data_IF_988941634083
#
_entry.id   IF_988941634083
#
_cell.length_a   1.000
_cell.length_b   1.000
_cell.length_c   1.000
_cell.angle_alpha   90.00
_cell.angle_beta   90.00
_cell.angle_gamma   90.00
#
_symmetry.space_group_name_H-M   'P 1'
#
loop_
_entity.id
_entity.type
_entity.pdbx_description
1 polymer ?
#
# COMPACT_ATOMS: atom_id res chain seq x y z
N UNK A 1 -9.95 -8.34 12.11
CA UNK A 1 -10.58 -7.09 10.80
C UNK A 1 -11.54 -6.46 11.24
N UNK A 2 -12.85 -7.66 12.02
CA UNK A 2 -13.64 -5.90 11.78
C UNK A 2 -13.84 -5.01 13.33
N UNK A 3 -12.71 -5.07 13.59
CA UNK A 3 -12.75 -4.24 15.07
C UNK A 3 -11.40 -2.81 14.94
N UNK A 4 -11.03 -2.78 13.98
CA UNK A 4 -10.27 -1.78 14.20
C UNK A 4 -10.58 -0.69 13.10
N UNK A 5 -11.09 0.42 13.91
CA UNK A 5 -11.50 1.82 13.22
C UNK A 5 -10.22 2.20 12.62
N UNK A 6 -10.08 2.87 11.84
CA UNK A 6 -8.76 3.89 11.19
C UNK A 6 -8.66 4.89 12.53
N UNK A 7 -7.45 5.25 12.51
CA UNK A 7 -7.08 6.29 13.86
C UNK A 7 -8.29 7.72 13.51
N UNK A 8 -9.15 7.88 12.74
CA UNK A 8 -10.21 9.10 12.74
C UNK A 8 -11.62 8.18 12.84
N UNK A 9 -11.62 6.81 13.06
CA UNK A 9 -12.74 6.67 13.86
C UNK A 9 -13.83 5.76 12.91
N UNK A 10 -13.36 5.91 11.51
CA UNK A 10 -14.15 5.31 10.39
C UNK A 10 -13.70 4.17 10.02
N UNK A 11 -15.43 3.19 9.87
CA UNK A 11 -14.77 1.96 9.33
C UNK A 11 -14.16 1.98 8.05
N UNK A 12 -12.91 1.41 8.08
CA UNK A 12 -12.51 1.07 6.78
C UNK A 12 -12.27 -0.23 6.01
N UNK A 13 -12.73 -0.26 5.05
CA UNK A 13 -12.77 -1.99 4.08
C UNK A 13 -11.24 -1.90 4.02
N UNK A 14 -10.30 -2.70 4.86
CA UNK A 14 -9.24 -2.85 5.05
C UNK A 14 -8.40 -3.42 3.38
N UNK A 15 -9.52 -4.16 3.04
CA UNK A 15 -8.57 -5.27 1.71
C UNK A 15 -9.42 -3.96 0.51
N UNK A 16 -10.27 -3.12 0.41
CA UNK A 16 -10.70 -2.48 -0.58
C UNK A 16 -9.78 -0.63 0.31
N UNK A 17 -8.86 -0.69 0.64
CA UNK A 17 -8.79 0.81 1.31
C UNK A 17 -9.02 1.81 -0.06
N UNK A 18 -9.68 2.98 0.59
CA UNK A 18 -10.07 3.88 -0.30
C UNK A 18 -9.37 4.93 -0.24
N UNK A 19 -8.35 5.08 -1.47
CA UNK A 19 -7.16 5.89 -0.93
C UNK A 19 -7.94 7.56 -1.33
N UNK A 20 -8.83 7.19 -2.37
CA UNK A 20 -9.69 8.74 -2.42
C UNK A 20 -8.81 9.64 -3.60
N UNK A 21 -7.53 9.01 -4.46
CA UNK A 21 -6.92 9.28 -5.65
C UNK A 21 -6.55 8.66 -6.58
N UNK A 22 -7.27 9.27 -7.38
CA UNK A 22 -7.07 8.23 -8.97
C UNK A 22 -5.81 7.30 -9.19
N UNK A 23 -5.86 6.15 -9.60
CA UNK A 23 -4.80 5.39 -9.98
C UNK A 23 -4.00 5.25 -8.98
N UNK A 24 -4.10 5.37 -7.94
CA UNK A 24 -3.20 4.48 -6.39
C UNK A 24 -4.24 3.91 -5.66
N UNK A 25 -3.73 2.91 -5.77
CA UNK A 25 -4.47 1.27 -5.23
C UNK A 25 -3.67 0.86 -3.94
N UNK A 26 -4.18 0.52 -3.20
CA UNK A 26 -3.53 -0.42 -2.06
C UNK A 26 -4.00 -1.49 -2.02
N UNK A 27 -2.63 -2.65 -2.50
CA UNK A 27 -2.95 -4.28 -2.62
C UNK A 27 -2.62 -5.19 -1.84
N UNK A 28 -2.87 -6.13 -1.68
CA UNK A 28 -2.99 -7.08 -0.60
C UNK A 28 -2.12 -8.43 -1.62
N UNK A 29 -1.48 -9.35 -1.30
CA UNK A 29 -0.96 -10.34 -2.31
C UNK A 29 -0.74 -11.41 -1.44
N UNK A 30 -1.69 -12.76 -1.47
CA UNK A 30 -0.47 -14.05 -0.65
C UNK A 30 -0.15 -14.72 -1.52
N UNK A 31 0.48 -15.85 -1.38
CA UNK A 31 0.88 -16.98 -2.42
C UNK A 31 1.28 -18.32 -1.30
N UNK A 32 1.67 -19.15 -1.50
CA UNK A 32 1.82 -20.09 -0.67
C UNK A 32 3.71 -20.29 -0.31
N UNK A 33 3.97 -19.18 -0.03
CA UNK A 33 5.49 -18.80 0.26
C UNK A 33 5.65 -17.28 1.20
N UNK A 34 5.00 -16.61 0.30
CA UNK A 34 4.72 -15.14 0.97
C UNK A 34 3.18 -14.08 1.10
N UNK A 35 3.35 -13.42 1.60
CA UNK A 35 2.25 -12.54 1.56
C UNK A 35 2.70 -10.97 1.80
N UNK A 36 2.31 -10.09 1.00
CA UNK A 36 2.49 -8.19 0.37
C UNK A 36 1.46 -7.49 0.79
N UNK A 37 2.19 -6.31 0.88
CA UNK A 37 1.44 -5.46 1.06
C UNK A 37 2.07 -4.41 -0.17
N UNK A 38 0.73 -3.91 -0.74
CA UNK A 38 1.57 -2.93 -1.58
C UNK A 38 0.72 -1.78 -2.47
N UNK A 39 1.70 -0.75 -2.68
CA UNK A 39 1.11 0.71 -3.11
C UNK A 39 0.91 0.59 -4.55
N UNK A 40 0.15 0.58 -5.76
CA UNK A 40 0.75 0.80 -6.84
C UNK A 40 -0.11 1.89 -7.46
N UNK A 41 1.30 2.82 -8.15
CA UNK A 41 0.79 3.89 -9.08
C UNK A 41 0.39 3.18 -9.84
N UNK A 42 -0.76 3.22 -10.96
CA UNK A 42 -0.90 2.62 -12.20
C UNK A 42 -1.38 3.69 -13.17
N UNK A 43 -1.28 5.03 -13.03
CA UNK A 43 -1.26 5.84 -14.18
C UNK A 43 -0.56 5.56 -15.67
N UNK A 44 -1.66 5.57 -16.70
CA UNK A 44 -1.70 4.97 -17.83
C UNK A 44 -0.31 6.04 -18.45
N UNK A 45 0.10 7.44 -17.96
CA UNK A 45 1.22 8.41 -18.80
C UNK A 45 1.99 7.95 -17.67
N UNK A 46 3.32 7.69 -18.53
CA UNK A 46 4.53 7.64 -17.47
C UNK A 46 5.14 8.50 -16.72
N UNK A 47 4.81 10.04 -17.40
CA UNK A 47 5.46 10.97 -16.66
C UNK A 47 4.72 11.81 -15.44
N UNK A 48 3.02 11.29 -15.41
CA UNK A 48 2.23 11.44 -14.32
C UNK A 48 2.46 10.54 -13.46
N UNK A 49 2.76 9.34 -13.58
CA UNK A 49 3.18 7.82 -12.85
C UNK A 49 4.62 8.52 -12.15
N UNK A 50 5.64 8.99 -12.79
CA UNK A 50 6.83 9.38 -12.28
C UNK A 50 6.49 10.44 -11.25
N UNK A 51 5.77 11.62 -11.75
CA UNK A 51 5.65 12.73 -10.88
C UNK A 51 5.09 12.26 -9.24
N UNK A 52 4.05 11.29 -9.41
CA UNK A 52 3.61 10.96 -8.15
C UNK A 52 4.37 9.58 -7.15
N UNK A 53 5.34 9.32 -7.95
CA UNK A 53 6.23 8.53 -7.38
C UNK A 53 7.31 9.08 -6.89
N UNK A 54 7.66 10.23 -7.50
CA UNK A 54 8.74 11.39 -7.13
C UNK A 54 7.69 11.97 -5.42
N UNK A 55 6.49 12.50 -5.63
CA UNK A 55 5.73 12.53 -4.28
C UNK A 55 6.18 12.00 -3.52
N UNK A 56 5.72 11.00 -3.37
CA UNK A 56 5.94 9.94 -2.26
C UNK A 56 7.02 9.69 -2.05
N UNK A 57 8.52 9.86 -2.74
CA UNK A 57 9.58 9.68 -2.37
C UNK A 57 10.56 11.02 -1.90
N UNK A 58 9.86 12.29 -1.95
CA UNK A 58 10.06 13.42 -0.85
C UNK A 58 9.65 13.05 0.23
N UNK A 59 8.64 12.52 0.48
CA UNK A 59 7.99 11.54 1.85
C UNK A 59 7.88 10.65 2.44
N UNK A 60 8.91 10.08 1.63
CA UNK A 60 9.82 8.88 2.05
C UNK A 60 10.42 8.89 3.89
N UNK A 61 10.77 9.60 4.35
CA UNK A 61 11.47 9.77 5.66
C UNK A 61 10.49 9.50 6.82
N UNK A 62 8.65 10.70 6.05
CA UNK A 62 7.69 10.43 7.21
C UNK A 62 6.97 8.87 6.83
N UNK A 63 7.19 8.75 5.43
CA UNK A 63 6.81 7.21 5.42
C UNK A 63 7.71 5.97 6.26
N UNK A 64 8.89 6.32 6.29
CA UNK A 64 9.33 5.32 6.98
C UNK A 64 9.13 5.93 8.12
N UNK A 65 9.28 6.52 8.89
CA UNK A 65 9.16 6.75 10.29
C UNK A 65 7.63 6.33 11.27
N UNK A 66 6.44 6.06 10.06
CA UNK A 66 5.15 5.97 10.39
C UNK A 66 4.89 4.70 10.34
N UNK A 67 5.20 4.12 8.62
CA UNK A 67 4.94 2.85 8.36
C UNK A 67 6.23 1.93 8.02
N UNK A 68 7.69 2.40 8.60
CA UNK A 68 8.92 1.50 8.36
C UNK A 68 9.27 1.39 7.27
N UNK A 69 10.17 0.84 6.97
CA UNK A 69 11.20 0.39 5.70
C UNK A 69 10.16 -0.66 4.52
N UNK A 70 9.87 0.01 3.58
CA UNK A 70 9.15 -0.48 2.02
C UNK A 70 9.92 -0.86 1.18
N UNK A 71 9.87 -1.71 0.23
CA UNK A 71 11.08 -1.33 -0.38
C UNK A 71 9.66 -0.46 -1.96
N UNK A 72 11.02 0.28 -2.73
CA UNK A 72 10.27 0.97 -3.80
C UNK A 72 10.75 0.92 -4.92
N UNK A 73 9.95 0.61 -6.30
CA UNK A 73 9.98 0.62 -7.24
C UNK A 73 9.21 0.99 -8.33
N UNK A 74 10.36 2.66 -8.91
CA UNK A 74 9.68 3.04 -9.92
C UNK A 74 8.93 2.71 -11.03
N UNK A 75 9.62 1.89 -11.74
CA UNK A 75 9.52 1.00 -13.36
C UNK A 75 9.17 -0.50 -12.59
N UNK A 76 8.18 -0.89 -12.25
CA UNK A 76 7.42 -2.32 -12.06
C UNK A 76 6.53 -2.59 -12.74
N UNK A 77 5.86 -4.01 -13.17
CA UNK A 77 4.76 -4.49 -13.78
C UNK A 77 3.72 -5.01 -13.12
N UNK A 78 2.66 -5.03 -12.84
CA UNK A 78 1.65 -5.73 -11.92
C UNK A 78 0.85 -6.95 -12.17
N UNK A 79 0.33 -7.50 -11.64
CA UNK A 79 -0.30 -9.07 -11.90
C UNK A 79 -0.89 -9.25 -13.19
N UNK A 80 -1.32 -8.02 -14.24
CA UNK A 80 -2.12 -7.82 -15.38
C UNK A 80 -0.93 -7.57 -16.21
N UNK A 81 0.46 -7.70 -15.95
CA UNK A 81 1.45 -6.97 -17.39
C UNK A 81 0.88 -5.71 -17.68
N UNK A 82 0.92 -4.56 -16.58
CA UNK A 82 0.67 -3.14 -17.00
C UNK A 82 1.83 -2.67 -16.55
N UNK A 83 2.15 -1.39 -16.82
CA UNK A 83 3.23 -0.49 -16.13
C UNK A 83 2.77 -0.09 -14.45
N UNK A 84 3.72 -0.03 -13.87
CA UNK A 84 3.55 0.60 -12.90
C UNK A 84 4.60 1.14 -11.84
N UNK A 85 4.43 2.00 -10.70
CA UNK A 85 5.25 2.22 -9.49
C UNK A 85 4.80 1.63 -8.39
N UNK A 86 5.51 1.07 -8.22
CA UNK A 86 5.00 -0.06 -6.30
C UNK A 86 6.35 0.13 -5.18
N UNK A 87 5.33 0.37 -4.30
CA UNK A 87 6.26 0.76 -2.73
C UNK A 87 5.47 -0.40 -2.07
N UNK A 88 5.95 -1.30 -2.14
CA UNK A 88 5.54 -3.01 -0.85
C UNK A 88 6.83 -3.42 0.30
N UNK A 89 6.11 -4.08 1.08
CA UNK A 89 6.77 -4.50 1.84
C UNK A 89 6.17 -6.48 2.06
N UNK A 90 7.01 -6.95 2.18
CA UNK A 90 6.58 -8.78 2.03
C UNK A 90 6.93 -9.32 3.77
N UNK A 91 5.85 -10.25 3.75
CA UNK A 91 5.93 -10.89 5.17
C UNK A 91 6.67 -12.36 3.99
N UNK A 92 7.72 -12.73 4.43
CA UNK A 92 8.26 -14.45 4.04
C UNK A 92 7.71 -15.46 4.67
N UNK A 93 8.10 -17.01 4.31
CA UNK A 93 7.65 -17.93 5.30
C UNK A 93 5.92 -18.46 5.62
N UNK A 94 5.62 -17.74 4.70
CA UNK A 94 3.73 -17.91 5.01
C UNK A 94 3.15 -18.60 4.01
N UNK A 95 2.03 -19.10 4.08
CA UNK A 95 1.45 -20.15 3.15
C UNK A 95 -0.34 -19.73 3.47
N UNK A 96 -0.82 -19.17 2.37
CA UNK A 96 -2.18 -18.74 2.24
C UNK A 96 -3.25 -19.67 2.30
N UNK A 97 -2.47 -21.48 1.92
CA UNK A 97 -3.23 -22.55 1.80
C UNK A 97 -2.84 -22.82 3.13
N UNK A 98 -1.69 -22.84 4.07
CA UNK A 98 -1.96 -23.51 5.44
C UNK A 98 -2.76 -22.62 6.32
N UNK A 99 -3.49 -23.19 6.96
CA UNK A 99 -4.92 -22.36 8.33
C UNK A 99 -3.78 -22.15 9.03
N UNK A 100 -2.87 -22.69 9.42
CA UNK A 100 -1.54 -22.09 10.48
C UNK A 100 -1.23 -21.01 10.40
N UNK A 101 -0.65 -20.59 9.44
CA UNK A 101 -0.27 -19.08 8.84
C UNK A 101 -1.34 -17.84 8.89
N UNK A 102 -2.12 -18.19 8.68
CA UNK A 102 -3.39 -17.48 8.21
C UNK A 102 -3.58 -16.09 9.34
N UNK A 103 -3.34 -16.56 10.75
CA UNK A 103 -3.25 -15.68 11.84
C UNK A 103 -1.83 -14.41 11.63
N UNK A 104 -1.14 -15.24 11.25
CA UNK A 104 0.30 -14.26 11.10
C UNK A 104 0.29 -13.47 10.22
N UNK A 105 -0.54 -13.81 8.67
CA UNK A 105 -0.89 -13.39 7.48
C UNK A 105 -1.73 -11.94 8.06
N UNK A 106 -2.85 -12.57 8.59
CA UNK A 106 -3.66 -11.48 9.05
C UNK A 106 -3.12 -10.34 9.74
N UNK A 107 -2.53 -10.70 10.76
CA UNK A 107 -1.68 -9.78 11.54
C UNK A 107 -0.91 -8.57 11.19
N UNK A 108 -0.05 -9.23 10.03
CA UNK A 108 0.61 -8.43 8.98
C UNK A 108 0.05 -7.54 8.48
N UNK A 109 -1.15 -7.83 7.70
CA UNK A 109 -1.75 -6.80 6.81
C UNK A 109 -2.55 -6.07 7.70
N UNK A 110 -3.19 -6.14 9.34
CA UNK A 110 -3.86 -4.62 9.60
C UNK A 110 -2.51 -3.98 10.31
N UNK A 111 -1.32 -4.50 10.77
CA UNK A 111 -0.41 -4.05 10.93
C UNK A 111 0.08 -2.98 10.15
N UNK A 112 0.68 -3.57 8.96
CA UNK A 112 0.76 -2.27 7.91
C UNK A 112 -0.01 -1.66 7.24
N UNK A 113 -1.19 -1.64 7.35
CA UNK A 113 -2.70 -0.87 6.61
C UNK A 113 -2.59 -0.18 7.68
N UNK A 114 -2.77 -0.29 9.08
CA UNK A 114 -3.26 0.60 9.92
C UNK A 114 -1.77 1.82 10.38
N UNK A 115 -1.06 1.45 9.77
CA UNK A 115 0.74 2.74 9.72
C UNK A 115 0.57 3.24 8.73
N UNK A 116 -0.13 2.56 7.28
CA UNK A 116 -0.42 3.18 6.15
C UNK A 116 -1.43 4.14 6.31
N UNK A 117 -2.44 3.71 6.74
CA UNK A 117 -3.20 4.88 7.03
C UNK A 117 -2.90 6.19 7.34
N UNK A 118 -2.80 5.89 8.97
CA UNK A 118 -1.98 6.94 9.57
C UNK A 118 -1.45 7.73 8.34
N UNK A 119 0.07 7.27 7.77
CA UNK A 119 0.42 8.23 6.74
C UNK A 119 -0.50 8.74 5.99
N UNK A 120 -1.16 8.32 5.29
CA UNK A 120 -1.89 8.64 4.29
C UNK A 120 -3.16 9.77 4.79
N UNK A 121 -3.39 9.49 5.54
CA UNK A 121 -4.55 10.47 6.51
C UNK A 121 -4.10 12.00 6.17
N UNK A 122 -2.92 12.22 6.95
CA UNK A 122 -1.83 13.09 6.90
C UNK A 122 -1.35 13.53 5.46
N UNK A 123 -0.71 13.02 4.39
CA UNK A 123 0.01 13.39 3.28
C UNK A 123 -1.14 13.28 1.92
N UNK A 124 -2.35 12.52 2.13
CA UNK A 124 -3.13 12.47 1.40
C UNK A 124 -3.70 13.57 0.18
N UNK A 125 -3.67 14.43 0.50
CA UNK A 125 -4.24 16.33 0.19
C UNK A 125 -2.73 16.71 -0.69
N UNK A 126 -1.75 15.82 -0.36
CA UNK A 126 -0.35 16.64 -1.16
C UNK A 126 -0.69 15.64 -2.65
N UNK A 127 -1.23 14.54 -2.39
CA UNK A 127 -0.98 13.69 -4.07
C UNK A 127 -2.32 14.23 -4.66
N UNK A 128 -3.87 14.73 -3.85
CA UNK A 128 -4.56 15.38 -4.71
C UNK A 128 -4.49 16.51 -5.19
N UNK A 129 -3.41 17.44 -4.78
CA UNK A 129 -3.46 18.61 -5.52
C UNK A 129 -2.25 18.55 -7.02
N UNK A 130 -2.15 16.69 -7.25
CA UNK A 130 -1.35 16.62 -8.23
C UNK A 130 -2.61 16.02 -9.17
N UNK A 131 -3.75 16.03 -9.18
CA UNK A 131 -4.84 15.93 -10.20
C UNK A 131 -5.52 16.74 -10.37
N UNK A 132 -5.02 17.70 -10.14
CA UNK A 132 -5.95 19.45 -10.25
C UNK A 132 -5.11 20.27 -11.26
#
# INVERSE_FOLDING_TARGET
MGKHRSTHGKKIKWINYPTKVKHIYVRLYADHKIAKVMIELQHKDEEIRGLFFEQFMQLKTAFENMAGKWNWNENSINDIELPCSRIEITKENVNIFDKNTWASVFKFYEENLIKFDSFWVEFKDVFKQLED
#
